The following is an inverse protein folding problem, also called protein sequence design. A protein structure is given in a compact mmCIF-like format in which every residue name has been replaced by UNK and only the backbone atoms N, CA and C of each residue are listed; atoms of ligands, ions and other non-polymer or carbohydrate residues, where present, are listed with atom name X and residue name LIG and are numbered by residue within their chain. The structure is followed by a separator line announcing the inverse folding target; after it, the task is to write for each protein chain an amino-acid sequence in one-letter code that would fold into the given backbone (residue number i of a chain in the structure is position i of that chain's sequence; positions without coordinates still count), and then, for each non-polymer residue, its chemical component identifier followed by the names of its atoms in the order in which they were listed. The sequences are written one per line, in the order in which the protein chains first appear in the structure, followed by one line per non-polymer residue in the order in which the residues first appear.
data_IF_078346118102
#
_entry.id   IF_078346118102
#
_cell.length_a   1.000
_cell.length_b   1.000
_cell.length_c   1.000
_cell.angle_alpha   90.00
_cell.angle_beta   90.00
_cell.angle_gamma   90.00
#
_symmetry.space_group_name_H-M   'P 1'
#
loop_
_entity.id
_entity.type
_entity.pdbx_description
1 polymer ?
#
# COMPACT_ATOMS: atom_id res chain seq x y z
N UNK A 1 13.34 -31.82 38.12
CA UNK A 1 13.72 -32.13 36.81
C UNK A 1 14.31 -30.64 36.19
N UNK A 2 15.15 -30.73 36.15
CA UNK A 2 16.09 -29.84 35.31
C UNK A 2 16.26 -30.87 33.74
N UNK A 3 15.37 -29.97 33.01
CA UNK A 3 15.85 -29.81 31.05
C UNK A 3 17.12 -30.07 30.72
N UNK A 4 17.39 -30.76 30.05
CA UNK A 4 18.75 -30.68 29.60
C UNK A 4 19.36 -29.33 28.68
N UNK A 5 20.21 -28.87 28.49
CA UNK A 5 20.61 -27.78 28.14
C UNK A 5 19.99 -27.85 26.39
N UNK A 6 20.24 -29.03 25.59
CA UNK A 6 20.33 -29.61 24.61
C UNK A 6 18.55 -29.27 24.23
N UNK A 7 17.89 -29.86 25.70
CA UNK A 7 16.24 -30.20 25.70
C UNK A 7 16.06 -28.80 25.04
N UNK A 8 16.00 -27.85 26.31
CA UNK A 8 15.75 -26.17 26.57
C UNK A 8 16.29 -25.35 25.11
N UNK A 9 17.34 -25.74 24.35
CA UNK A 9 17.45 -24.96 23.06
C UNK A 9 17.19 -25.72 22.19
N UNK A 10 16.20 -26.88 21.91
CA UNK A 10 15.52 -27.36 21.01
C UNK A 10 14.40 -26.49 20.92
N UNK A 11 13.95 -26.79 22.03
CA UNK A 11 12.19 -26.27 22.83
C UNK A 11 12.14 -24.60 22.02
N UNK A 12 13.55 -23.64 22.53
CA UNK A 12 13.45 -22.28 22.11
C UNK A 12 13.23 -22.28 21.01
N UNK A 13 14.21 -23.10 19.68
CA UNK A 13 14.20 -22.81 18.36
C UNK A 13 12.99 -23.10 17.87
N UNK A 14 11.71 -24.17 18.65
CA UNK A 14 10.79 -24.71 18.10
C UNK A 14 9.71 -23.01 18.33
N UNK A 15 9.72 -22.88 19.53
CA UNK A 15 9.33 -21.82 20.00
C UNK A 15 8.94 -20.27 18.94
N UNK A 16 10.27 -19.98 18.44
CA UNK A 16 10.77 -19.06 17.94
C UNK A 16 10.40 -18.92 16.54
N UNK A 17 10.76 -20.31 15.76
CA UNK A 17 10.12 -20.91 14.55
C UNK A 17 8.87 -20.34 14.47
N UNK A 18 7.76 -21.39 15.21
CA UNK A 18 6.32 -21.09 15.75
C UNK A 18 6.04 -19.50 15.92
N UNK A 19 6.44 -19.00 16.69
CA UNK A 19 6.66 -17.28 16.32
C UNK A 19 6.96 -16.81 14.85
N UNK A 20 7.82 -17.01 14.55
CA UNK A 20 8.37 -16.47 12.92
C UNK A 20 7.05 -16.83 12.16
N UNK A 21 6.23 -18.30 12.46
CA UNK A 21 5.29 -18.52 11.26
C UNK A 21 4.45 -17.72 11.42
N UNK A 22 3.87 -17.30 12.95
CA UNK A 22 3.05 -16.28 13.42
C UNK A 22 2.75 -14.76 13.08
N UNK A 23 4.12 -14.73 12.97
CA UNK A 23 4.37 -13.09 12.27
C UNK A 23 4.62 -13.12 11.01
N UNK A 24 4.38 -14.21 10.09
CA UNK A 24 4.14 -14.47 8.71
C UNK A 24 2.76 -14.71 8.28
N UNK A 25 1.96 -13.28 8.66
CA UNK A 25 0.50 -13.44 8.93
C UNK A 25 0.40 -13.74 7.33
N UNK A 26 0.78 -12.63 6.81
CA UNK A 26 0.56 -12.62 5.19
C UNK A 26 2.25 -12.37 4.14
N UNK A 27 1.79 -12.55 3.32
CA UNK A 27 3.01 -11.54 2.40
C UNK A 27 2.24 -10.80 1.58
N UNK A 28 1.35 -10.69 1.25
CA UNK A 28 0.25 -9.77 0.59
C UNK A 28 -0.97 -10.29 1.46
N UNK A 29 -1.78 -9.30 1.86
CA UNK A 29 -2.38 -8.96 2.95
C UNK A 29 -4.20 -9.53 2.17
N UNK A 30 -4.92 -10.49 2.34
CA UNK A 30 -5.94 -10.53 1.74
C UNK A 30 -6.88 -9.58 1.35
N UNK A 31 -6.74 -8.64 1.98
CA UNK A 31 -7.43 -7.50 1.55
C UNK A 31 -7.15 -6.41 0.44
N UNK A 32 -5.81 -6.71 0.40
CA UNK A 32 -5.17 -6.13 -1.27
C UNK A 32 -5.10 -7.45 -2.22
N UNK A 33 -5.64 -8.17 -1.70
CA UNK A 33 -6.08 -9.11 -2.95
C UNK A 33 -7.27 -8.96 -4.11
N UNK A 34 -8.39 -7.77 -2.93
CA UNK A 34 -9.59 -7.63 -3.54
C UNK A 34 -9.25 -6.21 -4.01
N UNK A 35 -7.82 -5.77 -4.67
CA UNK A 35 -7.76 -4.36 -4.85
C UNK A 35 -8.39 -4.00 -5.84
N UNK A 36 -8.65 -5.05 -7.03
CA UNK A 36 -9.55 -4.24 -8.52
C UNK A 36 -10.88 -4.54 -7.98
N UNK A 37 -11.71 -4.52 -7.04
CA UNK A 37 -13.59 -4.47 -6.88
C UNK A 37 -13.76 -3.74 -5.65
N UNK A 38 -12.41 -3.43 -4.88
CA UNK A 38 -12.91 -3.13 -2.89
C UNK A 38 -11.99 -1.52 -3.15
N UNK A 39 -10.83 -1.44 -3.86
CA UNK A 39 -9.72 -0.67 -4.05
C UNK A 39 -10.56 0.84 -3.70
N UNK A 40 -10.23 1.64 -3.52
CA UNK A 40 -10.39 2.99 -3.33
C UNK A 40 -10.08 3.96 -5.12
N UNK A 41 -9.34 3.57 -5.90
CA UNK A 41 -9.20 4.13 -6.88
C UNK A 41 -10.11 3.30 -8.17
N UNK A 42 -10.68 1.93 -7.90
CA UNK A 42 -11.26 1.19 -8.70
C UNK A 42 -12.81 1.48 -8.45
N UNK A 43 -13.21 2.37 -7.39
CA UNK A 43 -14.49 2.64 -6.59
C UNK A 43 -14.60 4.10 -6.46
N UNK A 44 -13.69 4.45 -5.74
CA UNK A 44 -14.38 6.02 -5.46
C UNK A 44 -13.78 7.07 -6.25
N UNK A 45 -12.22 6.40 -7.25
CA UNK A 45 -11.52 7.41 -7.75
C UNK A 45 -12.52 7.68 -9.43
N UNK A 46 -12.95 6.57 -9.54
CA UNK A 46 -13.60 6.75 -10.69
C UNK A 46 -14.83 7.13 -11.03
N UNK A 47 -15.73 6.92 -9.46
CA UNK A 47 -16.87 7.98 -9.48
C UNK A 47 -16.96 9.49 -9.50
N UNK A 48 -15.58 9.95 -8.37
CA UNK A 48 -15.22 11.10 -8.57
C UNK A 48 -14.82 12.09 -9.53
N UNK A 49 -14.31 11.17 -10.99
CA UNK A 49 -14.10 11.57 -12.56
C UNK A 49 -15.59 12.08 -12.82
N UNK A 50 -16.54 11.97 -12.68
CA UNK A 50 -17.73 12.57 -12.72
C UNK A 50 -18.18 13.93 -12.42
N UNK A 51 -17.86 14.01 -10.95
CA UNK A 51 -18.27 14.86 -10.47
C UNK A 51 -16.39 15.97 -9.92
N UNK A 52 -16.55 17.06 -10.88
CA UNK A 52 -15.74 17.86 -11.55
C UNK A 52 -15.05 18.43 -9.92
N UNK A 53 -16.67 19.17 -8.99
CA UNK A 53 -16.11 20.04 -7.30
C UNK A 53 -15.91 18.81 -6.71
N UNK A 54 -15.99 17.57 -6.38
CA UNK A 54 -15.06 16.85 -5.37
C UNK A 54 -14.25 15.95 -6.03
N UNK A 55 -13.99 15.51 -7.13
CA UNK A 55 -12.23 15.14 -7.85
C UNK A 55 -11.78 16.47 -7.29
N UNK A 56 -12.09 17.60 -7.45
CA UNK A 56 -11.48 18.77 -6.95
C UNK A 56 -10.73 18.95 -5.64
N UNK A 57 -12.18 18.94 -4.27
CA UNK A 57 -11.74 18.67 -3.33
C UNK A 57 -11.01 17.37 -2.83
N UNK A 58 -11.28 16.32 -3.41
CA UNK A 58 -10.39 15.00 -2.99
C UNK A 58 -8.82 15.22 -3.07
N UNK A 59 -8.55 15.65 -4.70
CA UNK A 59 -7.11 15.72 -4.97
C UNK A 59 -6.53 17.31 -4.75
N UNK A 60 -7.42 18.08 -4.82
CA UNK A 60 -6.39 19.83 -4.65
C UNK A 60 -6.41 19.76 -5.87
N UNK A 61 -6.65 19.03 -7.04
CA UNK A 61 -6.14 19.49 -8.66
C UNK A 61 -7.41 19.33 -9.60
N UNK A 62 -7.80 19.73 -10.75
CA UNK A 62 -8.60 19.33 -11.66
C UNK A 62 -8.14 18.12 -12.39
N UNK A 63 -8.84 17.90 -13.06
CA UNK A 63 -8.43 16.26 -13.74
C UNK A 63 -7.22 16.47 -14.99
N UNK A 64 -7.44 17.71 -15.59
CA UNK A 64 -6.74 17.98 -16.28
C UNK A 64 -5.10 18.47 -16.43
N UNK A 65 -5.22 18.57 -14.74
CA UNK A 65 -4.06 19.08 -14.04
C UNK A 65 -3.26 17.55 -13.81
N UNK A 66 -4.48 16.41 -13.27
CA UNK A 66 -3.84 15.31 -12.50
C UNK A 66 -3.57 14.76 -13.85
N UNK A 67 -3.88 14.47 -15.23
CA UNK A 67 -3.57 13.98 -16.48
C UNK A 67 -2.07 14.32 -16.68
N UNK A 68 -2.19 15.42 -16.71
CA UNK A 68 -0.88 15.96 -17.33
C UNK A 68 0.16 15.68 -16.29
N UNK A 69 0.25 16.10 -15.03
CA UNK A 69 0.90 15.05 -14.31
C UNK A 69 1.26 14.10 -13.97
N UNK A 70 0.26 12.77 -14.48
CA UNK A 70 0.17 11.90 -14.96
C UNK A 70 1.39 11.17 -16.18
N UNK A 71 1.11 12.43 -17.02
CA UNK A 71 1.90 12.21 -18.54
C UNK A 71 3.15 12.36 -18.39
N UNK A 72 3.64 13.58 -17.23
CA UNK A 72 4.57 13.33 -16.96
C UNK A 72 5.63 12.48 -15.89
N UNK A 73 4.85 11.66 -14.96
CA UNK A 73 5.51 10.61 -14.46
C UNK A 73 5.58 9.64 -14.68
N UNK A 74 4.54 8.77 -15.81
CA UNK A 74 3.61 7.76 -15.79
C UNK A 74 4.83 6.79 -16.53
N UNK A 75 6.05 7.50 -17.19
CA UNK A 75 7.37 6.51 -17.09
C UNK A 75 8.55 6.03 -15.90
N UNK A 76 8.40 7.25 -15.44
CA UNK A 76 9.16 7.05 -13.90
C UNK A 76 8.55 6.14 -12.93
N UNK A 77 6.92 6.14 -12.85
CA UNK A 77 6.51 5.72 -11.63
C UNK A 77 5.25 4.07 -12.16
N UNK A 78 5.66 4.06 -13.68
CA UNK A 78 5.55 2.44 -14.01
C UNK A 78 5.75 1.65 -13.49
N UNK A 79 5.33 0.45 -13.56
CA UNK A 79 6.39 -0.69 -13.28
C UNK A 79 5.71 -2.04 -13.83
N UNK A 80 6.89 -2.82 -14.45
CA UNK A 80 6.55 -3.73 -15.23
C UNK A 80 5.69 -5.30 -14.01
N UNK A 81 4.85 -5.79 -14.98
CA UNK A 81 4.47 -7.33 -14.10
C UNK A 81 5.36 -7.94 -13.55
N UNK A 82 5.40 -8.76 -12.55
CA UNK A 82 6.33 -9.94 -12.01
C UNK A 82 5.72 -11.47 -12.07
N UNK A 83 6.20 -12.41 -12.00
CA UNK A 83 5.47 -14.00 -11.79
C UNK A 83 4.10 -14.18 -10.96
N UNK A 84 4.95 -12.79 -9.96
CA UNK A 84 4.25 -13.02 -8.25
C UNK A 84 3.17 -12.13 -8.16
N UNK A 85 3.27 -10.86 -8.63
CA UNK A 85 2.13 -10.11 -8.42
C UNK A 85 2.13 -8.89 -10.01
N UNK A 86 0.67 -8.51 -9.95
CA UNK A 86 0.58 -7.69 -11.24
C UNK A 86 0.84 -6.40 -10.48
N UNK A 87 1.73 -5.49 -11.52
CA UNK A 87 1.85 -4.23 -11.13
C UNK A 87 0.95 -3.27 -10.96
N UNK A 88 0.78 -2.45 -9.52
CA UNK A 88 0.12 -0.84 -9.32
C UNK A 88 0.40 -0.15 -10.63
N UNK A 89 -0.74 -0.22 -11.35
CA UNK A 89 -0.59 1.16 -12.58
C UNK A 89 -0.20 2.28 -12.24
N UNK A 90 0.26 3.11 -12.99
CA UNK A 90 1.32 4.49 -12.59
C UNK A 90 -0.17 5.39 -12.14
N UNK A 91 -1.21 5.36 -12.71
CA UNK A 91 -2.79 5.90 -12.42
C UNK A 91 -2.97 6.31 -10.88
N UNK A 92 -3.12 4.11 -10.26
CA UNK A 92 -3.61 4.13 -8.64
C UNK A 92 -2.07 4.58 -8.02
N UNK A 93 -0.74 4.42 -8.64
CA UNK A 93 0.46 5.05 -7.58
C UNK A 93 -0.05 6.70 -7.23
N UNK A 94 -0.03 7.50 -8.44
CA UNK A 94 -0.28 8.31 -8.06
C UNK A 94 -1.61 9.01 -7.72
N UNK A 95 -2.47 8.33 -7.51
CA UNK A 95 -3.91 8.73 -7.11
C UNK A 95 -3.43 8.14 -4.93
N UNK A 96 -2.83 7.54 -5.17
CA UNK A 96 -2.09 7.19 -3.49
C UNK A 96 -1.34 8.38 -2.97
N UNK A 97 -0.31 9.06 -3.97
CA UNK A 97 0.75 9.85 -3.44
C UNK A 97 -0.46 10.91 -3.33
N UNK A 98 -0.94 11.53 -3.95
CA UNK A 98 -1.84 12.61 -3.82
C UNK A 98 -2.70 12.80 -2.81
N UNK A 99 -3.40 11.66 -2.67
CA UNK A 99 -3.99 11.49 -1.52
C UNK A 99 -3.15 11.66 -0.09
N UNK A 100 -1.83 10.90 0.16
CA UNK A 100 -1.38 11.34 1.20
C UNK A 100 -1.04 12.82 1.43
N UNK A 101 -0.28 13.15 0.24
CA UNK A 101 0.05 14.62 0.45
C UNK A 101 -1.29 15.72 0.71
N UNK A 102 -2.43 15.51 0.19
CA UNK A 102 -3.19 16.01 0.52
C UNK A 102 -4.12 16.00 2.02
N UNK A 103 -3.81 14.80 2.74
CA UNK A 103 -4.05 14.28 3.93
C UNK A 103 -2.96 15.13 4.68
N UNK A 104 -1.72 15.11 4.70
CA UNK A 104 -0.58 15.93 5.39
C UNK A 104 -1.22 16.85 5.94
N UNK A 105 -1.61 17.57 4.50
CA UNK A 105 -1.87 19.49 4.67
C UNK A 105 -3.03 19.33 6.22
N UNK A 106 -3.67 18.44 6.66
CA UNK A 106 -4.72 18.81 7.59
C UNK A 106 -4.29 18.43 9.18
N UNK A 107 -3.19 17.27 8.87
CA UNK A 107 -2.92 17.26 10.43
C UNK A 107 -1.52 17.11 10.83
N UNK A 108 -1.27 17.50 11.55
CA UNK A 108 -0.14 17.59 12.93
C UNK A 108 0.00 15.90 12.93
N UNK A 109 0.98 15.66 12.78
CA UNK A 109 1.39 13.51 12.64
C UNK A 109 1.32 13.12 14.28
N UNK A 110 0.64 11.90 14.75
CA UNK A 110 1.64 11.41 14.67
C UNK A 110 1.17 9.66 14.17
N UNK A 111 1.92 8.85 13.71
CA UNK A 111 1.79 7.47 13.59
C UNK A 111 0.78 6.83 13.25
N UNK A 112 0.99 6.64 11.29
CA UNK A 112 0.00 6.01 10.75
C UNK A 112 0.90 4.96 10.58
N UNK A 113 0.19 3.39 10.87
CA UNK A 113 0.70 1.92 10.28
C UNK A 113 0.89 2.00 8.74
N UNK A 114 0.22 2.53 8.30
CA UNK A 114 0.14 2.76 6.43
C UNK A 114 1.26 3.17 6.07
N UNK A 115 1.78 3.84 6.40
CA UNK A 115 3.21 4.21 5.94
C UNK A 115 4.36 3.15 6.21
N UNK A 116 3.87 1.82 6.63
CA UNK A 116 4.59 0.52 6.21
C UNK A 116 4.59 -0.03 5.00
N UNK A 117 2.81 -0.21 4.68
CA UNK A 117 2.77 -0.69 3.69
C UNK A 117 2.86 0.27 2.48
N UNK A 118 3.05 1.58 2.20
CA UNK A 118 3.80 2.53 1.39
C UNK A 118 4.99 2.61 1.23
N UNK A 119 5.68 2.82 1.83
CA UNK A 119 7.37 2.06 1.73
C UNK A 119 7.40 0.80 0.99
N UNK A 120 6.91 -0.36 1.09
CA UNK A 120 6.57 -1.61 0.88
C UNK A 120 6.51 -1.11 -0.44
N UNK A 121 5.12 -0.46 -0.80
CA UNK A 121 4.58 -0.96 -2.30
C UNK A 121 5.51 0.21 -3.13
N UNK A 122 6.92 0.85 -2.46
CA UNK A 122 7.62 1.82 -3.69
C UNK A 122 8.54 1.11 -3.65
N UNK A 123 9.02 0.54 -2.79
CA UNK A 123 10.63 -0.35 -2.83
C UNK A 123 10.99 -1.81 -3.48
N UNK A 124 9.54 -2.39 -3.88
CA UNK A 124 9.98 -3.32 -4.95
C UNK A 124 8.99 -2.55 -6.36
#
# INVERSE_FOLDING_TARGET
MVLSTTSKRALTLFLLRKRRKRRAEYWVHPLNTRRLECGEYHRLCQELETYPARYFQYFRMSRNQFEKLHNMLADEISKENTNYRDAISSRERLVVTLRYRTTDAHLPHPASPVLRCIRFAASE
#
